data_IF_307372018751
#
_entry.id   IF_307372018751
#
_cell.length_a   1.000
_cell.length_b   1.000
_cell.length_c   1.000
_cell.angle_alpha   90.00
_cell.angle_beta   90.00
_cell.angle_gamma   90.00
#
_symmetry.space_group_name_H-M   'P 1'
#
loop_
_entity.id
_entity.type
_entity.pdbx_description
1 polymer ?
#
# COMPACT_ATOMS: atom_id res chain seq x y z
N UNK A 1 -13.73 -5.89 -16.90
CA UNK A 1 -13.64 -7.40 -16.57
C UNK A 1 -12.58 -7.93 -15.79
N UNK A 2 -11.77 -8.25 -15.02
CA UNK A 2 -10.70 -8.49 -14.64
C UNK A 2 -10.16 -9.31 -15.35
N UNK A 3 -11.27 -10.52 -15.66
CA UNK A 3 -10.33 -11.73 -16.39
C UNK A 3 -10.42 -11.40 -17.44
N UNK A 4 -11.27 -10.83 -18.79
CA UNK A 4 -10.75 -10.27 -20.05
C UNK A 4 -9.63 -9.53 -20.19
N UNK A 5 -9.01 -8.67 -18.86
CA UNK A 5 -7.73 -7.74 -18.97
C UNK A 5 -6.62 -8.79 -18.77
N UNK A 6 -7.16 -9.98 -17.88
CA UNK A 6 -5.86 -10.78 -17.79
C UNK A 6 -5.39 -11.59 -18.77
N UNK A 7 -6.69 -12.14 -19.39
CA UNK A 7 -6.48 -12.79 -20.84
C UNK A 7 -5.73 -12.44 -22.02
N UNK A 8 -6.15 -11.01 -21.78
CA UNK A 8 -6.31 -10.40 -23.29
C UNK A 8 -4.63 -9.70 -23.21
N UNK A 9 -3.64 -9.06 -22.07
CA UNK A 9 -3.03 -8.28 -21.90
C UNK A 9 -1.88 -8.95 -21.11
N UNK A 10 -2.44 -10.33 -20.55
CA UNK A 10 -1.27 -10.66 -19.78
C UNK A 10 -1.33 -11.05 -18.50
N UNK A 11 -1.80 -9.60 -17.65
CA UNK A 11 -1.32 -9.46 -16.46
C UNK A 11 -2.73 -8.61 -15.58
N UNK A 12 -2.54 -9.22 -14.12
CA UNK A 12 -3.96 -9.23 -13.05
C UNK A 12 -4.47 -7.84 -13.36
N UNK A 13 -5.59 -7.35 -13.16
CA UNK A 13 -6.16 -5.90 -13.17
C UNK A 13 -5.76 -5.04 -12.56
N UNK A 14 -5.40 -5.26 -11.25
CA UNK A 14 -4.61 -4.73 -10.56
C UNK A 14 -2.88 -4.39 -10.60
N UNK A 15 -2.61 -4.71 -11.55
CA UNK A 15 -1.17 -4.56 -11.63
C UNK A 15 -1.23 -4.03 -13.07
N UNK A 16 -2.19 -3.49 -13.11
CA UNK A 16 -2.60 -2.40 -14.48
C UNK A 16 -2.38 -1.29 -13.97
N UNK A 17 -1.88 0.13 -15.05
CA UNK A 17 -1.59 1.52 -15.06
C UNK A 17 -3.12 1.19 -15.46
N UNK A 18 -4.43 1.79 -14.77
CA UNK A 18 -5.81 1.87 -15.40
C UNK A 18 -5.82 3.26 -16.37
N UNK A 19 -5.46 4.25 -15.31
CA UNK A 19 -5.12 5.91 -16.19
C UNK A 19 -4.80 5.76 -17.34
N UNK A 20 -3.59 5.40 -17.64
CA UNK A 20 -3.29 5.00 -18.84
C UNK A 20 -3.58 4.40 -20.14
N UNK A 21 -4.14 3.03 -19.40
CA UNK A 21 -4.60 2.21 -20.35
C UNK A 21 -5.89 2.40 -21.00
N UNK A 22 -6.98 3.50 -19.94
CA UNK A 22 -8.37 3.42 -20.05
C UNK A 22 -8.54 3.59 -21.73
N UNK A 23 -7.68 4.71 -22.47
CA UNK A 23 -8.77 4.71 -23.81
C UNK A 23 -8.29 3.09 -24.14
N UNK A 24 -7.53 2.73 -24.00
CA UNK A 24 -7.51 1.30 -25.19
C UNK A 24 -8.09 0.33 -24.71
N UNK A 25 -8.14 0.48 -23.14
CA UNK A 25 -9.53 -0.52 -22.72
C UNK A 25 -10.88 -0.44 -22.88
N UNK A 26 -11.48 0.84 -23.17
CA UNK A 26 -12.25 1.38 -23.77
C UNK A 26 -12.98 1.09 -25.10
N UNK A 27 -11.86 1.34 -26.16
CA UNK A 27 -11.72 0.51 -27.67
C UNK A 27 -11.60 -0.31 -27.81
N UNK A 28 -11.41 -1.61 -26.82
CA UNK A 28 -11.23 -2.91 -27.10
C UNK A 28 -12.58 -3.64 -26.97
N UNK A 29 -13.17 -4.27 -27.75
CA UNK A 29 -14.40 -4.67 -28.30
C UNK A 29 -14.67 -6.12 -27.27
N UNK A 30 -13.33 -6.42 -27.04
CA UNK A 30 -13.22 -7.96 -26.49
C UNK A 30 -13.16 -7.81 -25.16
N UNK A 31 -13.02 -6.81 -24.16
CA UNK A 31 -12.78 -6.83 -22.78
C UNK A 31 -13.91 -6.17 -22.22
N UNK A 32 -15.43 -7.13 -21.40
CA UNK A 32 -16.55 -6.82 -21.38
C UNK A 32 -16.31 -5.44 -20.43
N UNK A 33 -17.51 -4.65 -20.40
CA UNK A 33 -17.25 -3.30 -19.54
C UNK A 33 -18.62 -3.28 -19.46
N UNK A 34 -18.70 -2.49 -18.11
CA UNK A 34 -19.83 -1.73 -17.45
C UNK A 34 -20.16 0.20 -17.47
N UNK A 35 -21.03 0.26 -17.70
CA UNK A 35 -20.85 1.83 -17.39
C UNK A 35 -21.53 2.63 -16.56
N UNK A 36 -20.97 3.30 -15.79
CA UNK A 36 -21.70 4.31 -14.39
C UNK A 36 -21.52 5.39 -14.37
N UNK A 37 -22.07 6.65 -14.19
CA UNK A 37 -22.11 8.06 -14.20
C UNK A 37 -20.78 8.43 -12.67
N UNK A 38 -19.80 8.97 -13.58
CA UNK A 38 -18.85 9.29 -12.40
C UNK A 38 -19.22 9.76 -11.13
N UNK A 39 -19.94 11.29 -11.19
CA UNK A 39 -20.44 11.52 -10.22
C UNK A 39 -21.53 10.92 -9.36
N UNK A 40 -22.21 10.17 -9.52
CA UNK A 40 -23.12 9.73 -8.93
C UNK A 40 -22.30 8.12 -8.28
N UNK A 41 -20.89 7.62 -8.85
CA UNK A 41 -20.27 6.89 -7.70
C UNK A 41 -19.84 8.02 -6.69
N UNK A 42 -19.17 8.90 -7.28
CA UNK A 42 -18.62 10.15 -5.66
C UNK A 42 -19.81 10.39 -5.10
N UNK A 43 -21.04 10.48 -5.32
CA UNK A 43 -22.05 10.79 -4.37
C UNK A 43 -22.06 9.69 -3.51
N UNK A 44 -21.90 8.71 -4.15
CA UNK A 44 -22.32 6.98 -3.27
C UNK A 44 -21.59 6.86 -2.50
N UNK A 45 -20.27 7.31 -2.84
CA UNK A 45 -19.16 7.25 -1.68
C UNK A 45 -19.11 8.01 -0.43
N UNK A 46 -19.43 9.31 -0.95
CA UNK A 46 -19.77 10.28 0.25
C UNK A 46 -20.95 10.16 0.91
N UNK A 47 -21.95 9.85 0.39
CA UNK A 47 -23.11 9.12 1.51
C UNK A 47 -22.62 8.07 2.61
N UNK A 48 -22.21 6.88 2.16
CA UNK A 48 -21.53 6.10 2.65
C UNK A 48 -20.35 6.42 3.73
N UNK A 49 -19.65 7.39 3.16
CA UNK A 49 -18.46 8.19 4.45
C UNK A 49 -19.26 8.77 5.38
N UNK A 50 -20.20 9.50 4.89
CA UNK A 50 -21.05 10.29 6.18
C UNK A 50 -21.76 9.49 7.09
N UNK A 51 -22.03 7.77 6.85
CA UNK A 51 -22.78 7.20 7.63
C UNK A 51 -22.11 6.25 7.91
N UNK A 52 -21.28 6.25 7.59
CA UNK A 52 -20.18 4.82 8.48
C UNK A 52 -18.42 5.69 8.69
N UNK A 53 -18.19 6.58 7.96
CA UNK A 53 -16.49 6.95 7.89
C UNK A 53 -15.59 6.38 7.12
N UNK A 54 -16.53 4.96 6.52
CA UNK A 54 -15.70 4.74 4.94
C UNK A 54 -16.23 4.76 4.09
N UNK A 55 -15.87 3.89 2.70
CA UNK A 55 -14.64 3.64 2.10
C UNK A 55 -13.50 4.98 2.66
N UNK A 56 -11.99 4.33 2.57
CA UNK A 56 -10.62 5.19 2.90
C UNK A 56 -10.60 5.31 0.84
N UNK A 57 -9.91 5.71 0.92
CA UNK A 57 -9.84 6.25 -0.87
C UNK A 57 -8.14 6.60 -1.04
N UNK A 58 -7.38 5.59 -1.81
CA UNK A 58 -5.97 5.45 -1.75
C UNK A 58 -5.77 6.23 -3.42
N UNK A 59 -5.31 7.68 -3.98
CA UNK A 59 -5.34 8.20 -4.54
C UNK A 59 -3.92 7.73 -5.80
N UNK A 60 -4.28 6.42 -6.83
CA UNK A 60 -3.16 5.45 -7.07
C UNK A 60 -2.37 5.79 -7.73
N UNK A 61 -3.07 6.76 -8.80
CA UNK A 61 -1.94 7.70 -9.72
C UNK A 61 -0.84 8.51 -9.02
N UNK A 62 -1.78 9.51 -7.83
CA UNK A 62 -0.70 10.21 -7.10
C UNK A 62 0.48 9.20 -6.18
N UNK A 63 -0.09 8.04 -5.48
CA UNK A 63 0.67 6.99 -4.86
C UNK A 63 2.06 6.61 -5.79
N UNK A 64 1.74 6.05 -7.08
CA UNK A 64 2.29 5.24 -7.70
C UNK A 64 3.32 6.45 -8.77
N UNK A 65 2.91 7.69 -8.76
CA UNK A 65 4.11 8.79 -9.45
C UNK A 65 5.17 8.93 -8.31
N UNK A 66 4.51 9.11 -7.05
CA UNK A 66 5.34 9.46 -5.70
C UNK A 66 6.48 8.09 -5.08
N UNK A 67 5.77 7.02 -5.75
CA UNK A 67 6.87 5.97 -4.99
C UNK A 67 8.26 5.74 -5.93
N UNK A 68 8.80 5.68 -5.03
CA UNK A 68 10.30 5.14 -5.63
C UNK A 68 10.84 3.83 -5.29
N UNK A 69 9.71 3.19 -5.91
CA UNK A 69 10.02 1.73 -5.42
C UNK A 69 9.79 0.84 -6.94
N UNK A 70 10.20 0.34 -7.65
CA UNK A 70 9.90 -0.41 -8.43
C UNK A 70 8.87 -1.24 -8.34
N UNK A 71 7.75 -1.30 -9.45
CA UNK A 71 6.03 -1.81 -9.22
C UNK A 71 5.51 -1.01 -9.21
N UNK A 72 3.96 -1.82 -8.91
CA UNK A 72 2.57 -0.85 -8.66
C UNK A 72 2.83 -0.48 -6.79
N UNK A 73 1.56 -0.27 -6.30
CA UNK A 73 1.27 0.11 -5.07
C UNK A 73 -0.61 0.04 -5.34
N UNK A 74 -1.31 -1.13 -5.12
CA UNK A 74 -2.04 -1.66 -5.76
C UNK A 74 -3.70 -1.46 -4.22
N UNK A 75 -2.99 -1.30 -3.28
CA UNK A 75 -3.86 -1.47 -2.09
C UNK A 75 -3.10 -0.53 -0.83
N UNK A 76 -3.70 -0.37 -0.02
CA UNK A 76 -3.22 0.17 1.47
C UNK A 76 -3.54 -0.75 2.80
N UNK A 77 -3.29 -0.18 3.99
CA UNK A 77 -3.92 -1.00 5.37
C UNK A 77 -4.99 -0.21 5.66
N UNK A 78 -5.51 -0.96 6.96
CA UNK A 78 -6.30 -0.76 7.64
C UNK A 78 -6.63 0.76 8.25
N UNK A 79 -5.26 1.58 8.23
CA UNK A 79 -5.24 3.08 8.77
C UNK A 79 -5.12 3.52 7.50
N UNK A 80 -5.17 3.16 6.29
CA UNK A 80 -4.62 3.89 5.14
C UNK A 80 -3.12 4.90 4.88
N UNK A 81 -2.44 4.52 5.81
CA UNK A 81 -1.29 5.02 5.86
C UNK A 81 0.15 4.05 5.05
N UNK A 82 -0.10 3.22 5.04
CA UNK A 82 0.89 2.16 4.10
C UNK A 82 0.91 2.35 2.49
N UNK A 83 1.70 2.22 1.92
CA UNK A 83 1.90 2.13 0.84
C UNK A 83 3.22 1.72 0.30
N UNK A 84 3.12 0.18 -0.12
CA UNK A 84 4.44 -0.31 -0.78
C UNK A 84 3.66 -1.45 -1.50
N UNK A 85 4.77 -1.78 -2.48
CA UNK A 85 4.73 -2.64 -3.50
C UNK A 85 4.46 -4.20 -3.35
N UNK A 86 3.99 -4.95 -3.58
CA UNK A 86 3.51 -6.24 -3.27
C UNK A 86 3.80 -7.15 -4.62
N UNK A 87 3.55 -8.36 -4.26
CA UNK A 87 3.89 -9.69 -5.28
C UNK A 87 2.98 -10.64 -4.75
N UNK A 88 2.19 -11.38 -6.42
CA UNK A 88 1.28 -11.94 -5.40
C UNK A 88 1.95 -13.38 -5.65
N UNK A 89 1.54 -14.10 -4.34
CA UNK A 89 2.11 -15.73 -3.95
C UNK A 89 1.01 -16.92 -5.34
N UNK A 90 1.88 -17.89 -5.78
CA UNK A 90 1.31 -18.79 -6.56
C UNK A 90 0.84 -19.87 -5.66
N UNK A 91 0.03 -20.61 -5.28
CA UNK A 91 -0.27 -22.60 -4.58
C UNK A 91 -0.51 -23.21 -5.56
N UNK A 92 0.17 -24.35 -5.55
CA UNK A 92 -0.10 -25.85 -5.48
C UNK A 92 -2.03 -26.07 -4.88
N UNK A 93 -2.42 -27.07 -5.87
CA UNK A 93 -3.78 -27.64 -5.40
C UNK A 93 -4.32 -27.93 -4.03
N UNK A 94 -3.05 -28.65 -3.40
CA UNK A 94 -2.86 -28.81 -1.53
C UNK A 94 -2.68 -27.87 -0.70
N UNK A 95 -2.77 -26.19 -1.30
CA UNK A 95 -2.11 -25.22 -0.38
C UNK A 95 -0.63 -24.85 -0.24
N UNK A 96 0.08 -26.05 -0.67
CA UNK A 96 1.22 -25.64 -0.59
C UNK A 96 1.73 -24.54 -1.46
N UNK A 97 2.87 -23.48 -0.75
CA UNK A 97 3.27 -22.08 -2.22
C UNK A 97 4.21 -22.74 -3.58
N UNK A 98 3.29 -22.83 -4.50
CA UNK A 98 4.60 -22.87 -5.75
C UNK A 98 5.37 -21.93 -5.64
N UNK A 99 5.02 -20.08 -5.60
CA UNK A 99 5.54 -19.46 -5.53
C UNK A 99 5.23 -18.60 -4.27
N UNK A 100 6.42 -17.94 -3.44
CA UNK A 100 6.36 -17.12 -2.28
C UNK A 100 6.54 -15.96 -3.21
N UNK A 101 5.37 -14.87 -3.14
CA UNK A 101 5.55 -13.38 -3.41
C UNK A 101 5.80 -13.00 -2.19
N UNK A 102 5.54 -11.22 -2.47
CA UNK A 102 5.95 -10.56 -1.47
C UNK A 102 5.43 -9.36 -0.98
N UNK A 103 4.17 -9.96 0.48
CA UNK A 103 3.14 -9.37 1.01
C UNK A 103 4.02 -8.67 1.89
N UNK A 104 3.07 -7.75 2.50
CA UNK A 104 3.35 -6.21 3.35
C UNK A 104 3.26 -6.75 4.76
N UNK A 105 3.97 -6.68 5.33
CA UNK A 105 3.86 -5.69 7.20
C UNK A 105 4.51 -4.73 7.43
N UNK A 106 4.28 -4.29 8.49
CA UNK A 106 4.52 -3.09 8.94
C UNK A 106 4.65 -2.72 10.24
N UNK A 107 5.73 -1.92 10.31
CA UNK A 107 6.81 -2.05 11.62
C UNK A 107 6.77 -0.08 11.95
N UNK A 108 6.09 0.21 13.04
CA UNK A 108 5.53 1.53 12.92
C UNK A 108 6.00 2.22 14.58
N UNK A 109 6.43 3.71 14.06
CA UNK A 109 6.86 4.12 15.70
C UNK A 109 6.99 5.48 15.31
N UNK A 110 6.72 6.78 16.33
CA UNK A 110 6.39 7.97 16.36
C UNK A 110 7.12 8.74 16.90
N UNK A 111 8.09 9.99 16.30
CA UNK A 111 8.50 11.00 17.12
C UNK A 111 7.38 12.13 17.55
N UNK A 112 7.80 12.64 18.52
CA UNK A 112 6.68 14.09 19.34
C UNK A 112 7.66 15.24 18.46
N UNK A 113 7.17 15.67 17.84
CA UNK A 113 8.02 16.92 16.95
C UNK A 113 8.44 17.77 18.35
N UNK A 114 8.00 18.74 18.91
CA UNK A 114 8.07 19.24 19.86
C UNK A 114 9.91 18.73 20.72
N UNK A 115 9.59 17.63 21.38
CA UNK A 115 10.75 16.92 21.85
C UNK A 115 11.37 16.87 21.19
N UNK A 116 11.47 16.46 19.90
CA UNK A 116 12.52 16.06 18.98
C UNK A 116 13.02 17.60 18.14
N UNK A 117 12.53 18.54 18.19
CA UNK A 117 13.34 19.83 17.96
C UNK A 117 13.82 20.54 19.23
N UNK A 118 13.19 20.09 20.33
CA UNK A 118 14.20 20.65 21.34
C UNK A 118 15.46 19.60 21.61
N UNK A 119 15.90 18.66 20.87
CA UNK A 119 16.65 17.81 20.95
C UNK A 119 18.16 18.63 20.43
N UNK A 120 19.22 18.97 21.29
CA UNK A 120 20.30 19.48 20.85
C UNK A 120 21.08 18.38 19.87
N UNK A 121 20.68 17.43 19.50
CA UNK A 121 21.22 16.09 18.30
C UNK A 121 19.67 15.77 17.79
N UNK A 122 19.35 16.02 16.95
CA UNK A 122 18.27 15.75 16.27
C UNK A 122 18.82 14.64 15.38
N UNK A 123 19.69 14.60 15.13
CA UNK A 123 20.50 12.96 13.84
C UNK A 123 20.05 12.22 14.63
N UNK A 124 20.83 12.05 15.91
CA UNK A 124 21.01 10.90 16.75
C UNK A 124 19.39 10.70 17.00
N UNK A 125 18.49 10.95 17.41
CA UNK A 125 17.17 10.83 17.69
C UNK A 125 16.62 10.26 16.69
N UNK A 126 16.48 10.50 15.51
CA UNK A 126 16.45 10.05 13.92
C UNK A 126 17.16 8.66 13.83
N UNK A 127 18.14 8.60 13.98
CA UNK A 127 19.11 7.68 13.66
C UNK A 127 18.81 6.46 14.54
N UNK A 128 18.12 6.87 16.00
CA UNK A 128 17.78 5.67 16.89
C UNK A 128 16.85 5.11 16.51
N UNK A 129 15.80 5.91 16.04
CA UNK A 129 14.76 5.66 15.85
C UNK A 129 14.69 4.54 14.95
N UNK A 130 14.97 5.05 13.73
CA UNK A 130 15.46 4.43 12.26
C UNK A 130 16.18 2.66 13.11
N UNK A 131 16.90 2.75 13.79
CA UNK A 131 17.34 1.26 14.07
C UNK A 131 16.43 0.21 15.03
N UNK A 132 16.01 1.18 15.60
CA UNK A 132 15.04 0.33 16.96
C UNK A 132 13.80 -0.12 15.55
N UNK A 133 13.32 1.06 14.89
CA UNK A 133 12.46 0.22 13.97
C UNK A 133 13.16 -0.90 13.04
N UNK A 134 13.96 -1.00 12.22
CA UNK A 134 14.99 -2.42 12.02
C UNK A 134 14.99 -3.19 12.41
N UNK A 135 15.35 -3.23 13.64
CA UNK A 135 15.68 -3.94 14.77
C UNK A 135 13.95 -5.07 14.85
N UNK A 136 13.38 -4.14 15.11
CA UNK A 136 11.50 -5.31 14.98
C UNK A 136 11.24 -5.73 13.58
N UNK A 137 11.99 -5.31 12.46
CA UNK A 137 11.77 -5.99 11.57
C UNK A 137 12.72 -6.91 11.37
N UNK A 138 14.03 -6.97 11.73
CA UNK A 138 15.20 -8.00 11.65
C UNK A 138 14.73 -8.90 12.56
N UNK A 139 14.02 -9.15 13.64
CA UNK A 139 13.08 -9.87 14.93
C UNK A 139 12.32 -10.58 14.20
N UNK A 140 11.94 -10.13 13.28
CA UNK A 140 10.02 -10.69 12.72
C UNK A 140 10.30 -11.84 11.76
N UNK A 141 9.31 -12.65 12.33
CA UNK A 141 9.36 -14.11 11.51
C UNK A 141 7.99 -14.56 11.43
N UNK A 142 7.49 -14.25 10.49
CA UNK A 142 5.71 -14.59 10.50
C UNK A 142 5.56 -15.96 10.04
N UNK A 143 5.63 -16.98 10.40
CA UNK A 143 5.97 -18.11 9.61
C UNK A 143 4.78 -18.39 10.00
N UNK A 144 3.84 -18.14 9.90
CA UNK A 144 1.86 -18.95 9.24
C UNK A 144 2.07 -18.48 8.34
N UNK A 145 2.36 -16.80 8.10
CA UNK A 145 2.11 -16.45 6.05
C UNK A 145 3.54 -16.44 5.72
N UNK A 146 4.39 -17.18 5.12
CA UNK A 146 5.06 -17.21 4.17
C UNK A 146 5.38 -16.30 3.47
N UNK A 147 4.58 -15.65 2.67
CA UNK A 147 4.30 -14.17 1.64
C UNK A 147 5.10 -12.94 2.78
N UNK A 148 4.43 -12.96 4.11
CA UNK A 148 4.84 -11.69 4.83
C UNK A 148 5.97 -12.03 5.37
N UNK A 149 6.23 -13.09 6.00
CA UNK A 149 7.97 -13.05 6.20
C UNK A 149 8.60 -13.06 5.29
N UNK A 150 8.63 -13.53 4.22
CA UNK A 150 9.48 -12.96 2.45
C UNK A 150 9.52 -11.64 2.44
N UNK A 151 8.31 -11.07 2.55
CA UNK A 151 7.88 -9.89 2.41
C UNK A 151 9.15 -8.69 2.85
N UNK A 152 8.66 -9.04 4.51
CA UNK A 152 9.30 -8.29 5.58
C UNK A 152 10.95 -8.56 5.35
N UNK A 153 11.66 -9.92 5.10
CA UNK A 153 13.13 -10.10 4.77
C UNK A 153 13.44 -9.53 3.97
N UNK A 154 12.79 -9.28 2.16
CA UNK A 154 13.22 -8.60 1.32
C UNK A 154 13.22 -6.96 1.87
N UNK A 155 12.51 -6.55 1.93
CA UNK A 155 11.94 -5.25 2.17
C UNK A 155 12.91 -4.68 3.14
N UNK A 156 13.16 -5.01 4.52
CA UNK A 156 13.05 -4.30 5.88
C UNK A 156 12.23 -3.28 6.10
N UNK A 157 11.38 -3.13 5.95
CA UNK A 157 10.08 -1.72 5.46
C UNK A 157 10.02 -1.32 6.77
N UNK A 158 10.15 -0.33 7.13
CA UNK A 158 9.62 0.22 8.54
C UNK A 158 8.90 1.63 8.30
N UNK A 159 8.18 2.38 9.10
CA UNK A 159 7.05 3.92 8.81
C UNK A 159 7.48 3.98 10.52
N UNK A 160 8.59 5.03 10.22
CA UNK A 160 8.91 6.26 10.91
C UNK A 160 7.81 7.52 10.95
N UNK A 161 6.70 7.39 11.39
CA UNK A 161 5.53 8.52 11.88
C UNK A 161 5.98 9.78 12.54
N UNK A 162 5.30 10.98 12.65
CA UNK A 162 5.33 11.71 13.45
C UNK A 162 4.21 12.30 14.54
N UNK A 163 4.07 12.71 15.49
CA UNK A 163 2.87 13.08 16.07
C UNK A 163 3.41 14.58 17.10
N UNK A 164 2.51 15.04 17.74
CA UNK A 164 2.08 16.50 18.72
C UNK A 164 2.43 17.74 17.97
N UNK A 165 2.17 17.59 16.25
CA UNK A 165 2.57 18.87 15.07
C UNK A 165 1.70 19.80 16.39
N UNK A 166 0.78 19.96 16.08
CA UNK A 166 -0.36 20.71 16.60
C UNK A 166 -0.12 21.19 18.03
N UNK A 167 0.51 20.18 18.85
CA UNK A 167 1.34 20.73 20.51
C UNK A 167 2.29 21.72 19.98
N UNK A 168 3.23 21.53 18.99
CA UNK A 168 4.69 22.24 18.59
C UNK A 168 4.56 24.00 18.25
N UNK A 169 3.25 23.64 17.41
CA UNK A 169 2.67 25.29 16.77
C UNK A 169 1.97 26.20 17.49
N UNK A 170 1.19 25.58 18.27
CA UNK A 170 0.23 26.50 19.21
C UNK A 170 1.21 26.97 20.43
#
# INVERSE_FOLDING_TARGET
SPYDVERLYGKPFADCAIGELYPQLVADERVRKRWIRARDLFQRLAEIQFESGYPYIMFEDTVNRASPVAGRVTMSNLCSEILQVSTPSAYNEDLSYAHIGEDISCNLGSLNIAHTMDSPDFGRTIATAVRALTAVSDMSDIQSVPSVAAGNAASHAIGLGQMNLHGYLA
#
